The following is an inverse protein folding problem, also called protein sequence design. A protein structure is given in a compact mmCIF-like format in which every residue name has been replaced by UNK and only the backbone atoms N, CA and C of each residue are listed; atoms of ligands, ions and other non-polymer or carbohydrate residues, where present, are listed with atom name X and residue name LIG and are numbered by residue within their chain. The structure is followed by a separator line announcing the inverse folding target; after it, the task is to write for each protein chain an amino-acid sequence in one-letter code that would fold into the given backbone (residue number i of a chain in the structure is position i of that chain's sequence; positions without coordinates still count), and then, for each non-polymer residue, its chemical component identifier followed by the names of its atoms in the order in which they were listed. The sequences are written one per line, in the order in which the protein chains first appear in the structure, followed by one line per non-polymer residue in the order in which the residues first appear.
data_IF_288279897210
#
_entry.id   IF_288279897210
#
_cell.length_a   1.000
_cell.length_b   1.000
_cell.length_c   1.000
_cell.angle_alpha   90.00
_cell.angle_beta   90.00
_cell.angle_gamma   90.00
#
_symmetry.space_group_name_H-M   'P 1'
#
loop_
_entity.id
_entity.type
_entity.pdbx_description
1 polymer ?
#
# COMPACT_ATOMS: atom_id res chain seq x y z
N UNK A 1 20.08 6.27 -9.00
CA UNK A 1 18.66 5.63 -8.92
C UNK A 1 17.79 6.41 -7.89
N UNK A 2 16.15 7.39 -8.53
CA UNK A 2 15.85 8.08 -7.95
C UNK A 2 15.14 7.17 -6.62
N UNK A 3 15.13 8.20 -5.48
CA UNK A 3 14.07 7.37 -3.82
C UNK A 3 12.95 7.31 -4.04
N UNK A 4 12.36 6.37 -3.56
CA UNK A 4 10.99 6.39 -4.02
C UNK A 4 9.97 7.64 -3.19
N UNK A 5 9.04 7.74 -3.56
CA UNK A 5 8.30 8.90 -2.49
C UNK A 5 7.70 8.30 -1.54
N UNK A 6 7.30 8.60 -0.45
CA UNK A 6 6.68 7.72 0.67
C UNK A 6 5.63 9.13 0.79
N UNK A 7 4.51 8.61 1.33
CA UNK A 7 3.38 9.63 1.51
C UNK A 7 3.08 8.78 2.45
N UNK A 8 2.25 9.39 3.71
CA UNK A 8 1.63 9.59 4.26
C UNK A 8 0.44 10.11 4.43
N UNK A 9 -0.83 9.78 5.19
CA UNK A 9 -1.85 10.47 5.71
C UNK A 9 -2.30 11.23 6.19
N UNK A 10 -1.09 10.91 7.17
CA UNK A 10 -1.05 12.27 8.34
C UNK A 10 -0.40 13.19 7.97
N UNK A 11 0.67 13.24 6.76
CA UNK A 11 1.25 14.27 6.51
C UNK A 11 0.02 15.22 5.09
N UNK A 12 -1.03 14.36 4.67
CA UNK A 12 -2.08 14.76 3.58
C UNK A 12 -3.58 15.87 4.45
N UNK A 13 -3.19 15.60 5.99
CA UNK A 13 -3.83 16.86 6.78
C UNK A 13 -4.13 17.95 6.12
N UNK A 14 -2.69 18.78 6.19
CA UNK A 14 -2.13 19.86 5.48
C UNK A 14 -2.39 20.18 4.21
N UNK A 15 -3.47 21.07 3.51
CA UNK A 15 -4.02 21.90 2.65
C UNK A 15 -2.68 21.34 1.55
N UNK A 16 -2.00 22.72 1.83
CA UNK A 16 -0.79 22.44 0.88
C UNK A 16 0.19 21.21 0.44
N UNK A 17 -0.02 20.73 1.89
CA UNK A 17 0.68 18.91 1.26
C UNK A 17 0.00 18.09 0.82
N UNK A 18 -1.14 17.86 0.89
CA UNK A 18 -2.08 17.36 0.06
C UNK A 18 -2.23 18.06 -1.32
N UNK A 19 -1.98 19.22 -1.80
CA UNK A 19 -1.56 19.73 -3.29
C UNK A 19 -0.60 19.33 -3.78
N UNK A 20 0.08 19.10 -2.90
CA UNK A 20 1.39 19.28 -3.61
C UNK A 20 2.12 17.31 -3.76
N UNK A 21 1.00 16.63 -3.01
CA UNK A 21 1.73 15.22 -3.22
C UNK A 21 0.46 14.96 -4.45
N UNK A 22 -0.61 15.41 -4.57
CA UNK A 22 -1.43 15.08 -5.57
C UNK A 22 -0.76 15.29 -7.16
N UNK A 23 0.13 16.30 -6.86
CA UNK A 23 0.80 17.01 -8.00
C UNK A 23 2.05 15.90 -8.18
N UNK A 24 2.92 15.02 -7.32
CA UNK A 24 4.17 14.73 -7.27
C UNK A 24 3.19 13.04 -7.91
N UNK A 25 1.99 12.63 -7.38
CA UNK A 25 0.96 11.58 -7.94
C UNK A 25 0.77 11.12 -9.01
N UNK A 26 0.53 12.47 -10.04
CA UNK A 26 0.37 12.94 -11.52
C UNK A 26 1.67 12.84 -11.91
N UNK A 27 2.71 13.53 -11.70
CA UNK A 27 4.26 13.08 -12.50
C UNK A 27 4.70 11.79 -12.98
N UNK A 28 5.34 11.69 -14.25
CA UNK A 28 6.19 10.73 -14.01
C UNK A 28 7.39 10.63 -13.15
N UNK A 29 7.91 9.06 -13.05
CA UNK A 29 8.95 9.84 -11.66
C UNK A 29 9.16 8.68 -10.58
N UNK A 30 9.30 8.71 -9.51
CA UNK A 30 10.27 7.24 -8.57
C UNK A 30 8.82 6.63 -8.25
N UNK A 31 8.84 5.70 -7.89
CA UNK A 31 8.31 4.71 -7.25
C UNK A 31 7.24 5.05 -6.48
N UNK A 32 5.77 4.89 -5.99
CA UNK A 32 5.29 5.26 -4.85
C UNK A 32 4.71 4.68 -4.27
N UNK A 33 5.43 4.84 -2.76
CA UNK A 33 5.17 4.04 -1.29
C UNK A 33 3.79 4.75 -0.44
N UNK A 34 2.59 4.19 -0.40
CA UNK A 34 1.50 4.85 0.19
C UNK A 34 1.16 4.54 1.74
N UNK A 35 1.86 5.11 2.86
CA UNK A 35 1.02 5.04 4.15
C UNK A 35 -0.14 5.20 4.33
N UNK A 36 -1.18 4.54 4.75
CA UNK A 36 -2.59 4.34 4.60
C UNK A 36 -3.16 4.46 5.96
N UNK A 37 -1.68 4.41 7.00
CA UNK A 37 -2.02 4.26 8.32
C UNK A 37 -3.05 5.62 8.95
N UNK A 38 -3.82 5.00 9.55
CA UNK A 38 -5.22 6.36 9.98
C UNK A 38 -5.27 6.63 11.68
N UNK A 39 -4.45 5.52 12.21
CA UNK A 39 -4.28 5.58 13.69
C UNK A 39 -4.27 7.10 14.47
N UNK A 40 -5.00 7.11 15.63
CA UNK A 40 -4.52 8.78 16.02
C UNK A 40 -5.57 9.72 15.28
N UNK A 41 -6.27 9.29 13.87
CA UNK A 41 -7.69 10.24 13.04
C UNK A 41 -9.10 10.25 14.04
N UNK A 42 -10.09 11.17 13.73
CA UNK A 42 -11.12 11.31 14.45
C UNK A 42 -11.89 10.83 13.76
N UNK A 43 -13.06 9.63 14.40
CA UNK A 43 -13.93 8.86 13.42
C UNK A 43 -14.86 10.31 12.49
N UNK A 44 -14.77 11.13 12.71
CA UNK A 44 -15.71 11.99 11.59
C UNK A 44 -14.87 12.35 10.64
N UNK A 45 -13.75 12.23 10.36
CA UNK A 45 -12.45 12.37 9.35
C UNK A 45 -12.79 11.27 8.89
N UNK A 46 -12.83 10.04 8.77
CA UNK A 46 -13.11 8.91 7.86
C UNK A 46 -13.83 8.98 6.86
N UNK A 47 -14.95 9.31 6.25
CA UNK A 47 -15.13 9.43 5.60
C UNK A 47 -14.36 9.97 4.27
N UNK A 48 -14.03 11.40 4.79
CA UNK A 48 -12.79 12.00 3.98
C UNK A 48 -11.71 11.35 3.81
N UNK A 49 -11.17 10.46 4.84
CA UNK A 49 -9.88 9.65 4.66
C UNK A 49 -10.01 8.45 4.18
N UNK A 50 -11.04 7.63 3.95
CA UNK A 50 -11.67 6.57 2.81
C UNK A 50 -11.51 7.40 1.32
N UNK A 51 -12.18 7.86 0.80
CA UNK A 51 -12.11 8.90 -0.07
C UNK A 51 -10.12 9.35 -0.80
N UNK A 52 -9.62 9.57 0.14
CA UNK A 52 -7.84 10.16 0.17
C UNK A 52 -7.01 8.67 -0.05
N UNK A 53 -7.55 7.49 0.74
CA UNK A 53 -7.08 6.52 0.43
C UNK A 53 -6.96 5.94 -0.95
N UNK A 54 -8.39 5.82 -1.04
CA UNK A 54 -8.47 5.37 -2.28
C UNK A 54 -8.15 6.10 -3.63
N UNK A 55 -8.33 6.93 -3.28
CA UNK A 55 -7.68 8.01 -4.51
C UNK A 55 -5.97 8.06 -4.11
N UNK A 56 -5.11 7.74 -3.92
CA UNK A 56 -3.69 7.41 -3.74
C UNK A 56 -3.45 6.33 -3.65
N UNK A 57 -3.77 5.15 -3.17
CA UNK A 57 -3.95 3.90 -3.67
C UNK A 57 -4.38 3.41 -5.14
N UNK A 58 -4.54 3.98 -5.98
CA UNK A 58 -5.15 3.73 -7.48
C UNK A 58 -3.46 4.07 -8.41
N UNK A 59 -2.73 4.95 -8.07
CA UNK A 59 -1.47 5.32 -8.83
C UNK A 59 -0.33 5.06 -7.49
N UNK A 60 -0.75 4.33 -6.54
CA UNK A 60 0.38 3.42 -5.79
C UNK A 60 0.94 2.38 -6.38
N UNK A 61 2.55 2.43 -6.29
CA UNK A 61 3.19 1.22 -6.54
C UNK A 61 3.07 0.45 -5.33
N UNK A 62 3.19 0.73 -3.89
CA UNK A 62 3.11 0.00 -3.17
C UNK A 62 2.17 0.66 -1.85
N UNK A 63 1.20 0.09 -1.44
CA UNK A 63 0.04 0.69 -0.20
C UNK A 63 -0.09 0.03 0.92
N UNK A 64 0.84 0.97 2.02
CA UNK A 64 0.91 0.04 3.53
C UNK A 64 -0.15 0.37 4.34
N UNK A 65 -0.75 -0.46 4.87
CA UNK A 65 -1.52 -0.36 6.22
C UNK A 65 -1.83 -1.02 7.11
N UNK A 66 -2.43 -0.56 8.15
CA UNK A 66 -2.44 -1.93 9.44
C UNK A 66 -4.02 -2.81 9.51
N UNK A 67 -4.62 -3.70 9.90
CA UNK A 67 -5.41 -4.58 9.97
C UNK A 67 -6.79 -3.47 10.69
N UNK A 68 -6.23 -2.77 12.10
CA UNK A 68 -6.85 -1.40 12.65
C UNK A 68 -7.04 -0.72 11.94
N UNK A 69 -6.34 0.12 10.97
CA UNK A 69 -6.73 0.96 9.77
C UNK A 69 -7.98 0.56 8.93
N UNK A 70 -7.90 -0.61 8.59
CA UNK A 70 -8.79 -1.22 7.64
C UNK A 70 -10.12 -0.90 8.34
N UNK A 71 -9.81 -1.97 9.67
CA UNK A 71 -11.01 -1.89 10.07
C UNK A 71 -11.82 -0.68 10.37
N UNK A 72 -11.20 0.01 10.60
CA UNK A 72 -11.51 1.54 10.98
C UNK A 72 -12.07 2.33 9.88
N UNK A 73 -11.37 1.98 8.25
CA UNK A 73 -11.61 2.88 7.87
C UNK A 73 -13.15 2.27 6.82
N UNK A 74 -12.89 0.83 7.05
CA UNK A 74 -14.24 0.26 6.02
C UNK A 74 -15.37 -0.54 6.72
N UNK A 75 -15.34 -0.31 7.93
CA UNK A 75 -16.02 -1.05 9.33
C UNK A 75 -16.27 -2.27 9.10
N UNK A 76 -17.32 -2.86 9.15
CA UNK A 76 -17.48 -4.43 9.21
C UNK A 76 -17.52 -5.19 8.70
N UNK A 77 -16.33 -5.19 7.30
CA UNK A 77 -15.78 -5.79 6.36
C UNK A 77 -14.39 -6.70 6.55
N UNK A 78 -14.50 -8.01 6.36
CA UNK A 78 -12.97 -8.30 6.70
C UNK A 78 -11.58 -7.98 6.48
N UNK A 79 -10.39 -7.02 7.23
CA UNK A 79 -10.05 -6.66 6.84
C UNK A 79 -9.09 -6.92 5.43
N UNK A 80 -8.98 -8.01 5.04
CA UNK A 80 -8.45 -8.47 3.63
C UNK A 80 -9.54 -8.67 2.73
N UNK A 81 -10.59 -8.56 2.63
CA UNK A 81 -11.16 -8.19 1.82
C UNK A 81 -11.20 -6.73 1.54
N UNK A 82 -11.20 -5.86 2.04
CA UNK A 82 -10.78 -4.35 1.99
C UNK A 82 -9.41 -4.06 1.64
N UNK A 83 -8.92 -4.87 1.94
CA UNK A 83 -7.48 -4.99 1.34
C UNK A 83 -7.11 -4.98 -0.15
N UNK A 84 -7.84 -6.40 -0.59
CA UNK A 84 -7.99 -6.78 -1.71
C UNK A 84 -8.64 -6.15 -2.64
N UNK A 85 -9.37 -5.42 -2.48
CA UNK A 85 -10.08 -3.82 -2.51
C UNK A 85 -9.54 -3.04 -3.37
N UNK A 86 -8.66 -2.52 -2.54
CA UNK A 86 -8.00 -1.41 -2.13
C UNK A 86 -6.48 -1.80 -3.75
N UNK A 87 -6.01 -3.06 -3.52
CA UNK A 87 -5.28 -3.67 -3.82
C UNK A 87 -5.88 -3.83 -6.08
N UNK A 88 -6.67 -4.04 -5.94
CA UNK A 88 -7.83 -4.29 -7.08
C UNK A 88 -7.83 -2.97 -8.20
N UNK A 89 -7.91 -1.69 -6.78
CA UNK A 89 -8.45 -0.42 -7.56
C UNK A 89 -6.87 -0.12 -8.22
N UNK A 90 -5.77 -0.62 -7.27
CA UNK A 90 -4.39 0.35 -8.03
C UNK A 90 -3.61 -1.11 -9.08
N UNK A 91 -2.63 -0.19 -9.36
CA UNK A 91 -1.41 -0.86 -10.31
C UNK A 91 -0.70 -1.59 -9.25
N UNK A 92 -0.32 -1.50 -8.35
CA UNK A 92 0.51 -1.74 -7.00
C UNK A 92 0.49 -3.26 -6.48
N UNK A 93 1.16 -3.23 -5.31
CA UNK A 93 0.78 -4.29 -4.19
C UNK A 93 0.25 -3.37 -3.37
N UNK A 94 -0.36 -4.27 -2.31
CA UNK A 94 -1.13 -3.80 -1.34
C UNK A 94 0.07 -4.50 0.21
N UNK A 95 0.37 -3.94 1.21
CA UNK A 95 1.27 -4.59 2.11
C UNK A 95 0.10 -4.50 3.64
N UNK A 96 -0.55 -5.50 3.82
CA UNK A 96 -1.71 -5.70 4.66
C UNK A 96 -1.02 -6.26 6.38
N UNK A 97 -0.49 -5.10 7.15
CA UNK A 97 0.37 -4.81 8.28
C UNK A 97 -0.69 -5.61 9.56
N UNK A 98 -0.38 -7.10 9.69
CA UNK A 98 -1.14 -7.83 10.62
C UNK A 98 -0.56 -7.77 12.60
N UNK A 99 -0.02 -7.02 12.67
CA UNK A 99 1.30 -6.80 13.69
C UNK A 99 2.57 -6.39 12.98
N UNK A 100 3.59 -6.07 14.17
CA UNK A 100 4.80 -6.11 13.74
C UNK A 100 5.83 -7.26 13.52
N UNK A 101 5.17 -8.44 13.76
CA UNK A 101 6.08 -9.78 12.65
C UNK A 101 5.07 -10.71 11.87
N UNK A 102 4.06 -9.78 11.75
CA UNK A 102 3.66 -10.99 10.37
C UNK A 102 2.61 -9.69 9.58
N UNK A 103 2.59 -9.74 8.25
CA UNK A 103 2.00 -8.66 7.27
C UNK A 103 1.30 -10.20 6.15
N UNK A 104 0.52 -9.51 5.52
CA UNK A 104 0.15 -10.38 4.09
C UNK A 104 0.22 -9.02 2.99
N UNK A 105 1.33 -9.21 1.89
CA UNK A 105 1.63 -9.15 0.30
C UNK A 105 0.15 -9.41 -0.32
N UNK A 106 -0.20 -8.20 -0.68
CA UNK A 106 -1.23 -8.52 -2.13
C UNK A 106 -0.86 -7.89 -3.39
N UNK A 107 -0.55 -8.82 -4.57
CA UNK A 107 0.10 -8.45 -5.77
C UNK A 107 -1.01 -9.07 -6.84
N UNK A 108 -0.67 -8.87 -8.19
CA UNK A 108 -1.09 -9.79 -9.15
C UNK A 108 -0.69 -10.86 -9.53
N UNK A 109 -1.26 -11.36 -10.01
CA UNK A 109 -0.58 -12.43 -10.80
C UNK A 109 -0.81 -12.64 -12.13
N UNK A 110 0.34 -11.61 -12.80
CA UNK A 110 -0.06 -11.59 -14.29
C UNK A 110 0.13 -13.07 -15.33
N UNK A 111 0.66 -13.83 -14.66
CA UNK A 111 0.32 -15.34 -15.22
C UNK A 111 -0.74 -16.68 -14.59
N UNK A 112 -1.75 -15.86 -13.63
CA UNK A 112 -2.61 -16.19 -13.23
C UNK A 112 -4.27 -16.50 -14.26
N UNK A 113 -4.60 -17.54 -14.40
CA UNK A 113 -5.99 -17.64 -15.21
C UNK A 113 -6.98 -16.67 -14.23
N UNK A 114 -7.69 -16.18 -15.48
CA UNK A 114 -8.43 -15.24 -15.23
C UNK A 114 -10.03 -15.97 -14.05
N UNK A 115 -9.76 -15.16 -13.30
CA UNK A 115 -11.14 -15.65 -12.29
C UNK A 115 -12.24 -14.77 -12.71
N UNK A 116 -13.47 -15.60 -12.34
CA UNK A 116 -15.05 -15.25 -12.84
C UNK A 116 -15.18 -13.84 -11.80
N UNK A 117 -14.35 -13.79 -10.67
CA UNK A 117 -14.73 -12.90 -9.62
C UNK A 117 -13.63 -11.46 -9.59
N UNK A 118 -12.59 -11.55 -10.58
CA UNK A 118 -11.91 -10.85 -10.77
C UNK A 118 -10.20 -10.82 -11.17
N UNK A 119 -9.20 -9.98 -10.90
CA UNK A 119 -7.42 -10.25 -10.88
C UNK A 119 -7.26 -11.45 -10.02
N UNK A 120 -6.70 -12.64 -10.47
CA UNK A 120 -5.82 -13.41 -9.95
C UNK A 120 -5.34 -12.72 -8.32
N UNK A 121 -5.79 -11.74 -7.57
CA UNK A 121 -4.16 -11.77 -6.37
C UNK A 121 -3.41 -12.79 -5.75
N UNK A 122 -2.56 -12.96 -5.69
CA UNK A 122 -1.50 -13.04 -5.31
C UNK A 122 -1.99 -13.04 -3.47
N UNK A 123 -1.77 -13.71 -2.35
CA UNK A 123 -1.61 -13.98 -1.06
C UNK A 123 -0.40 -14.52 -0.53
N UNK A 124 0.57 -13.02 -0.39
CA UNK A 124 1.75 -14.12 0.67
C UNK A 124 1.82 -13.87 2.05
N UNK A 125 1.79 -14.45 2.70
CA UNK A 125 2.20 -14.64 4.04
C UNK A 125 3.47 -13.76 4.39
N UNK A 126 3.61 -13.13 5.25
CA UNK A 126 5.43 -12.79 5.62
C UNK A 126 5.13 -13.15 6.89
N UNK A 127 6.26 -13.96 7.63
CA UNK A 127 6.31 -14.06 8.77
C UNK A 127 7.42 -12.40 9.64
N UNK A 128 7.21 -11.66 9.03
CA UNK A 128 7.64 -10.22 9.67
C UNK A 128 6.77 -8.95 8.92
N UNK A 129 7.10 -7.61 9.25
CA UNK A 129 6.21 -6.50 8.76
C UNK A 129 7.55 -5.75 8.44
N UNK A 130 7.91 -5.49 7.53
CA UNK A 130 8.97 -4.51 6.73
C UNK A 130 8.34 -2.86 7.33
N UNK A 131 9.50 -2.02 7.53
CA UNK A 131 9.09 -1.11 8.17
C UNK A 131 9.20 0.29 7.06
N UNK A 132 8.39 1.08 6.66
CA UNK A 132 8.25 1.90 5.58
C UNK A 132 9.58 2.52 5.51
N UNK A 133 10.81 3.16 6.19
CA UNK A 133 12.09 3.46 5.23
C UNK A 133 13.05 2.19 4.66
N UNK A 134 12.56 1.06 5.43
CA UNK A 134 13.17 -0.06 4.43
C UNK A 134 12.61 -0.77 3.37
N UNK A 135 11.01 -0.04 3.37
CA UNK A 135 9.97 -0.40 2.08
C UNK A 135 10.92 0.54 0.84
N UNK A 136 10.96 2.27 1.74
CA UNK A 136 11.28 3.46 0.49
C UNK A 136 12.52 2.99 -0.10
N UNK A 137 13.55 2.25 0.87
CA UNK A 137 14.72 1.83 0.38
C UNK A 137 15.20 0.62 -0.63
N UNK A 138 14.43 0.02 -0.20
CA UNK A 138 14.08 -1.27 -1.23
C UNK A 138 13.55 -0.87 -2.95
N UNK A 139 12.14 -0.12 -2.59
CA UNK A 139 11.77 0.45 -3.93
C UNK A 139 12.55 1.49 -4.30
N UNK A 140 13.45 2.09 -3.67
CA UNK A 140 14.15 3.04 -4.70
C UNK A 140 15.28 2.51 -5.01
N UNK A 141 16.34 0.91 -4.54
CA UNK A 141 17.18 0.11 -5.50
C UNK A 141 16.73 -0.55 -5.92
N UNK A 142 15.65 -1.13 -5.76
CA UNK A 142 15.04 -2.41 -6.91
C UNK A 142 13.58 -1.99 -7.89
N UNK A 143 13.43 -0.54 -7.58
CA UNK A 143 12.27 -0.16 -8.83
C UNK A 143 10.59 -1.04 -8.38
N UNK A 144 9.94 -1.23 -9.13
CA UNK A 144 8.80 -1.20 -9.04
C UNK A 144 8.54 -3.23 -9.57
N UNK A 145 8.05 -4.40 -8.13
CA UNK A 145 8.34 -5.96 -9.04
C UNK A 145 6.98 -5.73 -9.76
N UNK A 146 7.32 -6.74 -10.85
CA UNK A 146 6.28 -6.98 -11.72
C UNK A 146 5.45 -8.25 -11.98
N UNK A 147 5.86 -8.80 -10.66
CA UNK A 147 5.50 -10.19 -10.47
C UNK A 147 5.23 -10.66 -8.73
N UNK A 148 4.58 -11.54 -8.31
CA UNK A 148 4.66 -12.06 -6.95
C UNK A 148 6.22 -12.72 -6.44
N UNK A 149 7.13 -13.07 -7.18
CA UNK A 149 8.38 -13.29 -6.71
C UNK A 149 9.41 -11.72 -6.25
N UNK A 150 9.20 -10.97 -7.35
CA UNK A 150 9.78 -9.84 -6.98
C UNK A 150 9.39 -9.27 -6.08
N UNK A 151 8.28 -8.98 -5.55
CA UNK A 151 7.23 -8.46 -4.42
C UNK A 151 7.54 -9.23 -3.03
N UNK A 152 8.28 -10.58 -3.14
CA UNK A 152 8.75 -11.42 -1.70
C UNK A 152 9.96 -10.57 -2.21
N UNK A 153 10.69 -11.00 -2.60
CA UNK A 153 12.44 -10.55 -2.76
C UNK A 153 12.51 -9.04 -2.34
N UNK A 154 11.78 -8.24 -2.83
CA UNK A 154 11.98 -6.75 -1.92
C UNK A 154 11.49 -6.68 -0.45
N UNK A 155 10.39 -7.26 -0.27
CA UNK A 155 9.67 -7.55 1.25
C UNK A 155 10.89 -8.22 2.28
N UNK A 156 11.30 -9.21 1.78
CA UNK A 156 12.82 -9.92 2.31
C UNK A 156 13.85 -8.94 2.80
N UNK A 157 14.06 -8.40 1.65
CA UNK A 157 15.32 -7.51 1.26
C UNK A 157 15.22 -5.95 2.53
N UNK A 158 14.14 -5.76 2.10
CA UNK A 158 13.50 -4.69 3.32
C UNK A 158 13.71 -5.02 4.59
N UNK A 159 13.21 -6.66 5.05
CA UNK A 159 12.91 -7.02 6.33
C UNK A 159 14.87 -7.15 6.94
N UNK A 160 15.10 -7.57 5.89
CA UNK A 160 17.40 -7.51 6.47
C UNK A 160 18.00 -6.13 6.84
N UNK A 161 17.48 -5.20 6.45
CA UNK A 161 17.88 -4.05 6.41
C UNK A 161 17.76 -3.23 7.78
#
# INVERSE_FOLDING_TARGET
MAQAVLCGVSSLLRPDALVAARGLWQAPGPSRLFDAAVAGMPDSALPWLRELVEEFCRDADLTVLGIADVTRLFGPVPPLRAARRLRAMGRGAVLLACGPAVSVLICDDPGGRPRADGPADVLIGLPFTPTLPNLQAALGSGGVPWDAPGWLDLAEKAAAA
#
